data_IF_850103024936
#
_entry.id   IF_850103024936
#
_cell.length_a   1.000
_cell.length_b   1.000
_cell.length_c   1.000
_cell.angle_alpha   90.00
_cell.angle_beta   90.00
_cell.angle_gamma   90.00
#
_symmetry.space_group_name_H-M   'P 1'
#
loop_
_entity.id
_entity.type
_entity.pdbx_description
1 polymer ?
#
# COMPACT_ATOMS: atom_id res chain seq x y z
N UNK A 1 4.24 12.47 -8.16
CA UNK A 1 3.46 11.65 -9.05
C UNK A 1 2.17 10.89 -7.90
N UNK A 2 0.69 11.41 -8.38
CA UNK A 2 -0.14 10.61 -7.46
C UNK A 2 -0.52 9.28 -7.74
N UNK A 3 -0.66 8.66 -6.80
CA UNK A 3 -0.69 7.23 -7.04
C UNK A 3 -2.19 6.90 -7.73
N UNK A 4 -2.18 6.33 -8.78
CA UNK A 4 -3.01 6.00 -9.90
C UNK A 4 -3.89 4.97 -9.60
N UNK A 5 -5.22 4.63 -9.07
CA UNK A 5 -6.26 4.29 -8.74
C UNK A 5 -6.55 3.28 -10.11
N UNK A 6 -5.89 1.89 -10.30
CA UNK A 6 -6.81 0.73 -11.74
C UNK A 6 -7.89 0.68 -11.29
N UNK A 7 -9.17 0.82 -12.09
CA UNK A 7 -10.23 0.13 -11.78
C UNK A 7 -10.23 -0.82 -12.63
N UNK A 8 -9.17 -1.83 -12.72
CA UNK A 8 -8.87 -3.21 -13.88
C UNK A 8 -10.04 -4.12 -13.00
N UNK A 9 -10.96 -4.34 -13.39
CA UNK A 9 -11.70 -6.11 -13.62
C UNK A 9 -11.03 -6.74 -14.83
N UNK A 10 -11.06 -7.89 -13.76
CA UNK A 10 -11.31 -9.27 -14.17
C UNK A 10 -10.63 -10.67 -13.92
N UNK A 11 -11.61 -11.20 -13.22
CA UNK A 11 -11.85 -12.61 -13.23
C UNK A 11 -10.57 -13.89 -12.85
N UNK A 12 -10.45 -14.70 -11.29
CA UNK A 12 -10.98 -15.73 -11.62
C UNK A 12 -9.93 -16.51 -10.15
N UNK A 13 -10.87 -17.34 -10.11
CA UNK A 13 -10.35 -18.73 -9.17
C UNK A 13 -11.82 -19.60 -7.98
N UNK A 14 -12.20 -19.91 -8.06
CA UNK A 14 -12.61 -20.95 -8.65
C UNK A 14 -12.68 -22.31 -7.73
N UNK A 15 -14.31 -22.58 -6.96
CA UNK A 15 -14.76 -24.11 -7.14
C UNK A 15 -15.80 -24.33 -6.41
N UNK A 16 -16.43 -25.38 -7.33
CA UNK A 16 -17.87 -25.58 -7.23
C UNK A 16 -18.39 -25.67 -5.85
N UNK A 17 -20.33 -25.96 -5.80
CA UNK A 17 -20.83 -26.86 -5.33
C UNK A 17 -21.55 -25.88 -4.15
N UNK A 18 -22.39 -26.33 -3.88
CA UNK A 18 -23.84 -25.86 -2.71
C UNK A 18 -24.35 -24.52 -2.14
N UNK A 19 -25.74 -24.56 -2.88
CA UNK A 19 -26.57 -23.25 -2.76
C UNK A 19 -26.85 -23.15 -1.26
N UNK A 20 -26.45 -21.61 -0.60
CA UNK A 20 -26.93 -21.29 0.61
C UNK A 20 -25.70 -20.06 0.96
N UNK A 21 -26.21 -18.87 1.28
CA UNK A 21 -25.16 -17.68 1.98
C UNK A 21 -23.84 -17.60 2.09
N UNK A 22 -23.38 -16.86 0.84
CA UNK A 22 -22.86 -15.94 0.71
C UNK A 22 -22.97 -15.04 -0.24
N UNK A 23 -23.42 -13.78 0.10
CA UNK A 23 -23.66 -12.35 -0.64
C UNK A 23 -22.17 -12.23 -0.66
N UNK A 24 -20.78 -13.25 -1.17
CA UNK A 24 -19.65 -12.63 -1.11
C UNK A 24 -19.73 -11.35 -1.67
N UNK A 25 -19.35 -10.08 -1.08
CA UNK A 25 -19.41 -8.93 -0.94
C UNK A 25 -17.89 -9.08 -2.01
N UNK A 26 -18.74 -8.87 -3.17
CA UNK A 26 -17.53 -8.47 -4.21
C UNK A 26 -17.05 -7.32 -4.17
N UNK A 27 -16.93 -6.91 -3.17
CA UNK A 27 -15.97 -5.16 -2.57
C UNK A 27 -15.08 -5.14 -4.30
N UNK A 28 -15.21 -4.29 -4.87
CA UNK A 28 -14.07 -3.39 -5.73
C UNK A 28 -12.91 -3.45 -4.95
N UNK A 29 -11.95 -4.73 -4.93
CA UNK A 29 -11.00 -4.06 -3.88
C UNK A 29 -9.94 -3.18 -4.54
N UNK A 30 -10.05 -1.63 -4.38
CA UNK A 30 -9.38 -0.96 -5.35
C UNK A 30 -7.82 -1.48 -5.21
N UNK A 31 -7.37 -1.65 -6.21
CA UNK A 31 -5.73 -2.26 -5.98
C UNK A 31 -5.40 -0.64 -6.35
N UNK A 32 -4.01 -0.49 -5.98
CA UNK A 32 -3.09 0.54 -5.85
C UNK A 32 -1.75 0.05 -6.49
N UNK A 33 -1.77 0.49 -7.91
CA UNK A 33 -0.91 -0.48 -8.85
C UNK A 33 0.62 0.99 -8.12
N UNK A 34 1.90 0.21 -8.49
CA UNK A 34 3.11 1.43 -8.45
C UNK A 34 2.86 0.93 -10.06
N UNK A 35 3.71 2.38 -10.34
CA UNK A 35 3.74 3.09 -11.63
C UNK A 35 4.89 2.50 -12.06
N UNK A 36 6.10 2.13 -11.27
CA UNK A 36 7.19 1.61 -11.94
C UNK A 36 7.32 0.35 -11.98
N UNK A 37 8.50 0.18 -13.24
CA UNK A 37 8.44 -1.12 -13.49
C UNK A 37 8.40 -2.37 -12.76
N UNK A 38 7.90 -2.78 -11.45
CA UNK A 38 8.05 -3.15 -10.92
C UNK A 38 6.79 -4.23 -10.70
N UNK A 39 5.68 -3.49 -11.47
CA UNK A 39 4.23 -4.60 -11.67
C UNK A 39 3.56 -4.73 -9.71
N UNK A 40 4.02 -4.34 -8.46
CA UNK A 40 3.35 -4.40 -7.87
C UNK A 40 2.09 -4.03 -7.50
N UNK A 41 0.84 -4.58 -6.75
CA UNK A 41 -0.34 -3.83 -6.63
C UNK A 41 -0.52 -3.85 -4.90
N UNK A 42 -1.25 -2.98 -4.50
CA UNK A 42 -1.70 -3.02 -3.10
C UNK A 42 -3.35 -2.87 -2.66
N UNK A 43 -3.28 -3.40 -1.94
CA UNK A 43 -5.54 -3.16 -1.48
C UNK A 43 -5.09 -1.24 -1.19
N UNK A 44 -4.11 -0.86 -0.20
CA UNK A 44 -4.47 0.07 0.25
C UNK A 44 -3.58 1.34 -0.36
N UNK A 45 -3.84 2.73 -0.57
CA UNK A 45 -2.99 3.74 -0.81
C UNK A 45 -1.56 3.99 -0.16
N UNK A 46 -1.14 3.80 1.28
CA UNK A 46 -0.83 3.96 1.98
C UNK A 46 0.37 3.09 1.95
N UNK A 47 0.15 1.63 1.69
CA UNK A 47 0.90 0.22 1.20
C UNK A 47 2.15 0.75 0.27
N UNK A 48 0.78 1.13 -0.79
CA UNK A 48 1.51 1.93 -1.99
C UNK A 48 2.36 2.42 -1.72
N UNK A 49 2.06 4.24 -1.11
CA UNK A 49 2.85 5.10 -0.83
C UNK A 49 4.34 4.77 -0.24
N UNK A 50 4.05 3.82 0.88
CA UNK A 50 5.35 3.38 1.72
C UNK A 50 6.00 2.31 0.81
N UNK A 51 5.56 1.58 -0.23
CA UNK A 51 6.46 1.11 -1.34
C UNK A 51 7.12 1.65 -2.04
N UNK A 52 6.41 3.02 -2.85
CA UNK A 52 7.06 3.67 -3.60
C UNK A 52 8.37 4.23 -3.68
N UNK A 53 8.35 4.27 -1.54
CA UNK A 53 10.02 4.92 -1.14
C UNK A 53 10.86 4.09 -0.71
N UNK A 54 10.60 2.86 -1.08
CA UNK A 54 11.86 1.90 -1.72
C UNK A 54 12.56 2.11 -2.45
N UNK A 55 11.98 2.83 -3.96
CA UNK A 55 12.50 2.98 -5.01
C UNK A 55 13.18 3.93 -5.15
N UNK A 56 12.49 5.16 -4.35
CA UNK A 56 13.29 6.50 -4.06
C UNK A 56 14.34 6.65 -3.34
N UNK A 57 14.28 5.55 -2.46
CA UNK A 57 15.35 5.65 -0.85
C UNK A 57 15.28 6.62 -0.17
N UNK A 58 13.69 7.19 -0.17
CA UNK A 58 13.65 8.67 0.45
C UNK A 58 12.27 8.16 1.55
N UNK A 59 12.17 7.95 2.58
CA UNK A 59 11.33 8.11 3.55
C UNK A 59 10.49 9.62 3.68
N UNK A 60 9.42 9.78 4.39
CA UNK A 60 9.19 11.41 4.06
C UNK A 60 9.08 11.71 5.45
N UNK A 61 9.47 11.19 6.38
CA UNK A 61 9.43 11.01 8.01
C UNK A 61 10.92 11.34 7.71
N UNK A 62 11.80 11.99 7.91
CA UNK A 62 13.02 12.79 8.01
C UNK A 62 13.31 13.21 9.96
N UNK A 63 14.11 12.87 10.74
CA UNK A 63 14.79 13.45 12.13
C UNK A 63 15.31 14.26 11.46
N UNK A 64 15.43 15.26 12.14
CA UNK A 64 16.30 16.36 11.71
C UNK A 64 17.46 16.75 12.35
N UNK A 65 17.76 16.06 13.78
CA UNK A 65 18.66 15.69 14.69
C UNK A 65 19.57 15.26 14.15
N UNK A 66 19.44 13.28 13.48
CA UNK A 66 20.14 12.39 13.20
C UNK A 66 19.85 12.19 11.90
N UNK A 67 18.99 13.07 11.31
CA UNK A 67 18.74 12.57 9.49
C UNK A 67 18.45 11.47 9.15
N UNK A 68 18.10 10.47 10.23
CA UNK A 68 17.37 9.15 9.94
C UNK A 68 15.74 9.39 9.49
N UNK A 69 15.47 8.39 8.21
CA UNK A 69 14.07 8.25 7.92
C UNK A 69 13.25 7.47 7.77
N UNK A 70 11.89 7.67 7.58
CA UNK A 70 11.18 6.75 8.77
C UNK A 70 9.85 6.50 8.00
N UNK A 71 9.26 5.38 7.47
CA UNK A 71 8.25 5.26 6.92
C UNK A 71 6.80 5.85 7.25
N UNK A 72 6.83 5.85 8.82
CA UNK A 72 5.24 6.64 9.45
C UNK A 72 5.39 7.76 10.48
N UNK A 73 5.18 8.23 10.23
CA UNK A 73 5.05 9.86 11.40
C UNK A 73 5.11 9.33 12.51
N UNK A 74 4.51 8.00 12.67
CA UNK A 74 4.20 7.45 14.34
C UNK A 74 5.50 7.28 14.90
N UNK A 75 6.41 6.55 13.63
CA UNK A 75 7.37 5.66 13.88
C UNK A 75 8.75 6.62 14.35
N UNK A 76 8.33 8.18 13.90
CA UNK A 76 9.32 9.30 13.52
C UNK A 76 9.07 9.87 14.79
N UNK A 77 7.37 9.51 15.66
CA UNK A 77 7.26 10.45 16.48
C UNK A 77 8.00 10.06 17.64
N UNK A 78 7.73 8.52 17.79
CA UNK A 78 8.44 7.61 18.85
C UNK A 78 9.94 7.57 18.41
N UNK A 79 10.49 7.95 17.77
CA UNK A 79 12.16 7.97 17.88
C UNK A 79 12.58 9.64 18.36
N UNK A 80 11.34 10.13 18.08
CA UNK A 80 12.06 11.87 18.99
C UNK A 80 12.21 11.49 20.17
N UNK A 81 11.29 10.21 20.91
CA UNK A 81 11.52 10.14 22.61
C UNK A 81 12.54 9.68 23.43
N UNK A 82 13.73 9.00 21.78
CA UNK A 82 14.69 8.41 22.07
C UNK A 82 16.15 9.21 21.81
N UNK A 83 15.91 10.73 21.78
CA UNK A 83 16.95 11.78 21.76
C UNK A 83 16.89 12.24 22.91
#
# INVERSE_FOLDING_TARGET
>A
ERPTLCQEGSQNFGQSSDLGVQQHIRTKEKSYKCFLECGKSFSNSPDLLIHQWVHTGKWPYECEECRKSFSQSSILIHHHKIH
#
